data_IF_770749133541
#
_entry.id   IF_770749133541
#
_cell.length_a   1.000
_cell.length_b   1.000
_cell.length_c   1.000
_cell.angle_alpha   90.00
_cell.angle_beta   90.00
_cell.angle_gamma   90.00
#
_symmetry.space_group_name_H-M   'P 1'
#
loop_
_entity.id
_entity.type
_entity.pdbx_description
1 polymer ?
#
# COMPACT_ATOMS: atom_id res chain seq x y z
N UNK A 1 -38.27 -9.66 26.14
CA UNK A 1 -38.11 -10.41 24.56
C UNK A 1 -37.48 -9.81 23.69
N UNK A 2 -37.63 -8.37 23.49
CA UNK A 2 -37.78 -7.36 22.88
C UNK A 2 -36.17 -6.93 22.75
N UNK A 3 -35.61 -7.07 23.56
CA UNK A 3 -34.23 -6.74 23.65
C UNK A 3 -33.17 -7.80 23.30
N UNK A 4 -33.52 -8.78 23.21
CA UNK A 4 -32.81 -10.51 22.75
C UNK A 4 -32.62 -10.09 21.12
N UNK A 5 -33.91 -10.08 20.95
CA UNK A 5 -34.29 -9.96 19.18
C UNK A 5 -33.45 -8.69 18.95
N UNK A 6 -33.41 -7.31 19.30
CA UNK A 6 -33.11 -6.45 18.95
C UNK A 6 -31.35 -6.37 18.76
N UNK A 7 -30.66 -7.04 19.96
CA UNK A 7 -29.30 -7.35 19.94
C UNK A 7 -28.95 -8.36 18.68
N UNK A 8 -29.68 -9.65 18.40
CA UNK A 8 -29.74 -10.17 17.36
C UNK A 8 -29.76 -9.79 15.91
N UNK A 9 -30.65 -8.84 15.77
CA UNK A 9 -30.53 -7.97 14.75
C UNK A 9 -29.76 -7.39 14.56
N UNK A 10 -29.18 -6.39 15.43
CA UNK A 10 -28.32 -5.59 15.13
C UNK A 10 -26.67 -6.71 14.95
N UNK A 11 -26.74 -7.33 15.61
CA UNK A 11 -25.22 -8.33 15.28
C UNK A 11 -25.12 -8.93 13.77
N UNK A 12 -26.59 -9.06 13.77
CA UNK A 12 -26.75 -9.83 11.84
C UNK A 12 -26.18 -8.76 10.50
N UNK A 13 -27.10 -7.68 11.11
CA UNK A 13 -27.49 -6.25 9.96
C UNK A 13 -25.70 -5.29 10.14
N UNK A 14 -25.09 -5.03 12.07
CA UNK A 14 -24.16 -3.99 11.88
C UNK A 14 -22.94 -4.34 10.61
N UNK A 15 -22.45 -5.95 10.09
CA UNK A 15 -21.24 -5.75 9.45
C UNK A 15 -21.45 -5.18 7.90
N UNK A 16 -23.10 -5.35 7.67
CA UNK A 16 -22.97 -4.82 6.20
C UNK A 16 -23.79 -3.37 6.39
N UNK A 17 -23.73 -2.62 7.04
CA UNK A 17 -23.75 -0.75 7.31
C UNK A 17 -22.05 -0.39 7.51
N UNK A 18 -22.45 0.51 6.20
CA UNK A 18 -20.82 1.08 5.45
C UNK A 18 -19.76 1.51 6.99
N UNK A 19 -21.09 2.10 7.66
CA UNK A 19 -19.93 3.44 8.44
C UNK A 19 -20.13 2.31 9.86
N UNK A 20 -20.07 1.15 10.14
CA UNK A 20 -20.04 0.31 11.03
C UNK A 20 -19.02 -0.03 10.66
N UNK A 21 -18.70 -0.65 9.60
CA UNK A 21 -17.75 -1.51 9.11
C UNK A 21 -16.16 -1.11 9.17
N UNK A 22 -15.05 -1.15 9.92
CA UNK A 22 -14.30 -0.38 9.99
C UNK A 22 -13.30 -0.49 8.68
N UNK A 23 -13.26 0.34 8.05
CA UNK A 23 -11.97 0.21 6.69
C UNK A 23 -10.67 -0.87 6.86
N UNK A 24 -10.85 -1.94 6.04
CA UNK A 24 -9.24 -2.61 6.12
C UNK A 24 -8.13 -1.68 6.25
N UNK A 25 -7.26 -1.89 7.24
CA UNK A 25 -6.06 -1.29 7.51
C UNK A 25 -5.31 -1.46 6.05
N UNK A 26 -4.72 -0.50 5.62
CA UNK A 26 -3.65 -0.31 4.95
C UNK A 26 -2.38 -0.58 5.19
N UNK A 27 -2.22 -2.37 4.94
CA UNK A 27 -0.81 -3.00 5.08
C UNK A 27 0.38 -2.70 4.00
N UNK A 28 0.20 -1.50 3.38
CA UNK A 28 0.82 -1.17 2.49
C UNK A 28 1.94 -0.18 2.86
N UNK A 29 3.42 -0.67 2.86
CA UNK A 29 4.24 0.48 3.58
C UNK A 29 3.91 1.67 3.46
N UNK A 30 4.36 2.77 4.02
CA UNK A 30 4.04 4.03 4.52
C UNK A 30 4.44 4.69 3.59
N UNK A 31 5.92 4.23 2.96
CA UNK A 31 6.94 4.92 2.21
C UNK A 31 6.37 4.64 0.68
N UNK A 32 5.20 3.97 0.45
CA UNK A 32 4.84 3.98 -1.12
C UNK A 32 3.37 4.87 -1.31
N UNK A 33 4.60 6.19 -1.65
CA UNK A 33 3.34 7.05 -2.08
C UNK A 33 2.80 6.87 -3.35
N UNK A 34 1.67 7.81 -3.34
CA UNK A 34 0.58 7.45 -4.89
C UNK A 34 1.58 7.45 -6.23
N UNK A 35 2.63 8.46 -6.15
CA UNK A 35 3.95 8.36 -7.39
C UNK A 35 4.32 6.93 -7.32
N UNK A 36 4.65 6.21 -6.20
CA UNK A 36 5.63 5.08 -6.47
C UNK A 36 4.21 4.02 -6.92
N UNK A 37 3.25 4.12 -6.78
CA UNK A 37 2.10 2.89 -7.17
C UNK A 37 1.79 3.18 -8.52
N UNK A 38 1.86 4.67 -8.89
CA UNK A 38 1.83 5.35 -10.87
C UNK A 38 2.46 4.18 -11.09
N UNK A 39 3.66 4.54 -11.00
CA UNK A 39 4.93 3.79 -11.13
C UNK A 39 4.93 2.46 -11.74
N UNK A 40 4.65 1.59 -10.33
CA UNK A 40 4.42 0.31 -10.54
C UNK A 40 3.33 -0.19 -11.31
N UNK A 41 2.28 0.57 -11.32
CA UNK A 41 1.38 -0.03 -12.41
C UNK A 41 2.18 -0.04 -14.04
N UNK A 42 2.53 0.99 -13.90
CA UNK A 42 2.91 1.53 -15.71
C UNK A 42 4.36 0.23 -15.16
N UNK A 43 4.70 0.13 -14.88
CA UNK A 43 5.92 -1.17 -15.11
C UNK A 43 5.10 -2.51 -15.67
N UNK A 44 3.96 -2.85 -14.79
CA UNK A 44 3.17 -4.35 -15.12
C UNK A 44 2.47 -4.15 -16.21
N UNK A 45 1.77 -3.38 -16.73
CA UNK A 45 1.64 -2.86 -18.11
C UNK A 45 2.44 -2.81 -18.93
N UNK A 46 3.30 -2.44 -19.01
CA UNK A 46 4.74 -2.99 -19.87
C UNK A 46 4.77 -4.24 -20.01
N UNK A 47 5.02 -4.65 -19.00
CA UNK A 47 5.64 -6.44 -18.84
C UNK A 47 3.98 -6.82 -19.80
N UNK A 48 2.78 -6.75 -19.03
CA UNK A 48 1.85 -7.27 -19.75
C UNK A 48 1.86 -7.34 -21.11
N UNK A 49 1.46 -5.94 -21.58
CA UNK A 49 1.87 -5.46 -23.05
C UNK A 49 3.33 -6.12 -24.05
N UNK A 50 4.09 -6.51 -23.50
CA UNK A 50 5.21 -7.44 -23.89
C UNK A 50 4.62 -9.09 -23.71
N UNK A 51 4.25 -9.53 -22.50
CA UNK A 51 3.83 -10.87 -22.94
C UNK A 51 2.37 -11.02 -23.64
N UNK A 52 1.46 -9.95 -24.06
CA UNK A 52 0.93 -10.27 -25.43
C UNK A 52 0.91 -10.03 -26.75
N UNK A 53 2.21 -8.97 -26.86
CA UNK A 53 2.51 -8.63 -28.32
C UNK A 53 3.97 -9.24 -28.50
N UNK A 54 4.65 -9.74 -28.03
CA UNK A 54 6.60 -10.47 -28.09
C UNK A 54 6.99 -8.89 -28.34
N UNK A 55 6.41 -7.53 -28.61
CA UNK A 55 6.94 -6.68 -29.32
C UNK A 55 8.67 -5.79 -27.83
N UNK A 56 9.42 -5.97 -28.31
CA UNK A 56 10.62 -6.22 -27.79
C UNK A 56 10.75 -4.10 -27.36
N UNK A 57 10.18 -3.43 -27.77
CA UNK A 57 9.99 -2.11 -28.12
C UNK A 57 8.97 -2.03 -26.11
N UNK A 58 8.55 -2.90 -25.76
CA UNK A 58 7.78 -2.78 -24.37
C UNK A 58 8.75 -3.50 -23.55
N UNK A 59 9.38 -4.21 -23.86
CA UNK A 59 10.68 -5.23 -22.68
C UNK A 59 11.49 -3.78 -22.73
N UNK A 60 12.11 -3.32 -23.68
CA UNK A 60 12.66 -1.96 -23.32
C UNK A 60 12.61 -0.88 -22.52
N UNK A 61 10.98 -0.74 -22.72
CA UNK A 61 10.14 -0.14 -22.03
C UNK A 61 10.10 -0.22 -20.49
N UNK A 62 9.90 -1.46 -20.10
CA UNK A 62 9.87 -1.80 -18.87
C UNK A 62 10.67 -1.87 -17.92
N UNK A 63 12.61 -2.37 -19.09
CA UNK A 63 13.46 -1.97 -18.10
C UNK A 63 13.94 -0.63 -17.63
N UNK A 64 13.86 0.16 -18.32
CA UNK A 64 14.01 1.64 -18.24
C UNK A 64 12.92 2.16 -16.87
N UNK A 65 11.77 1.69 -16.99
CA UNK A 65 10.37 1.64 -15.51
C UNK A 65 11.19 1.03 -14.41
N UNK A 66 11.24 -0.10 -14.72
CA UNK A 66 11.70 -1.16 -13.88
C UNK A 66 12.96 -0.47 -12.84
N UNK A 67 14.07 0.18 -13.59
CA UNK A 67 14.88 0.51 -13.02
C UNK A 67 14.68 2.21 -12.39
N UNK A 68 14.06 2.96 -13.17
CA UNK A 68 12.98 4.00 -12.02
C UNK A 68 12.47 4.01 -10.85
N UNK A 69 11.80 3.05 -10.89
CA UNK A 69 10.92 2.15 -9.98
C UNK A 69 12.06 2.21 -8.54
N UNK A 70 12.61 1.07 -9.20
CA UNK A 70 13.91 0.87 -8.33
C UNK A 70 14.50 2.06 -7.30
N UNK A 71 15.33 2.82 -7.95
CA UNK A 71 15.71 3.79 -7.48
C UNK A 71 14.45 5.09 -7.14
N UNK A 72 12.91 4.86 -7.27
CA UNK A 72 12.45 5.82 -6.05
C UNK A 72 11.57 5.45 -5.53
N UNK A 73 12.00 4.31 -5.42
CA UNK A 73 11.30 3.30 -4.20
C UNK A 73 12.86 3.53 -3.16
N UNK A 74 14.07 3.20 -3.59
CA UNK A 74 15.15 3.39 -2.63
C UNK A 74 15.23 4.97 -1.77
N UNK A 75 15.20 5.70 -3.03
CA UNK A 75 15.21 7.18 -2.52
C UNK A 75 13.06 7.28 -1.42
N UNK A 76 12.52 7.09 -1.88
CA UNK A 76 11.18 7.28 -0.86
C UNK A 76 11.20 6.38 0.74
N UNK A 77 11.69 5.57 0.42
CA UNK A 77 11.93 4.68 1.87
C UNK A 77 12.76 4.94 2.96
N UNK A 78 14.44 5.57 2.10
CA UNK A 78 15.51 6.63 2.60
C UNK A 78 14.83 7.76 3.50
N UNK A 79 14.25 8.37 2.40
CA UNK A 79 13.72 9.90 3.12
C UNK A 79 12.73 9.35 4.27
N UNK A 80 11.80 8.16 4.08
CA UNK A 80 10.50 7.89 5.18
C UNK A 80 11.81 7.41 6.39
N UNK A 81 12.76 6.51 5.91
CA UNK A 81 13.15 6.30 7.34
C UNK A 81 14.22 7.00 8.02
N UNK A 82 14.32 8.38 7.43
CA UNK A 82 15.22 9.09 8.18
C UNK A 82 14.31 10.04 9.05
N UNK A 83 13.13 10.30 8.57
CA UNK A 83 11.93 11.55 9.21
C UNK A 83 11.59 10.53 10.32
N UNK A 84 11.43 8.91 10.58
CA UNK A 84 10.51 8.30 11.28
C UNK A 84 12.25 8.12 12.32
N UNK A 85 13.67 8.40 12.20
CA UNK A 85 14.05 8.15 13.13
C UNK A 85 14.40 9.39 14.01
N UNK A 86 13.89 10.74 13.38
CA UNK A 86 13.91 12.30 13.68
C UNK A 86 12.76 12.43 14.47
N UNK A 87 11.72 11.73 14.10
CA UNK A 87 11.01 11.90 15.10
C UNK A 87 10.63 10.62 16.08
N UNK A 88 11.12 9.58 15.89
CA UNK A 88 11.43 8.89 17.23
C UNK A 88 11.93 9.53 18.42
N UNK A 89 12.63 10.16 18.78
CA UNK A 89 12.88 11.13 19.84
C UNK A 89 11.69 11.47 20.86
N UNK A 90 9.91 11.33 19.99
CA UNK A 90 8.91 12.12 20.83
C UNK A 90 8.21 10.59 20.63
N UNK A 91 8.17 9.74 19.62
CA UNK A 91 7.09 8.84 19.11
C UNK A 91 8.01 7.49 18.62
N UNK A 92 8.29 6.92 19.88
CA UNK A 92 9.22 5.71 20.24
C UNK A 92 8.62 4.52 19.12
N UNK A 93 7.14 4.11 19.63
CA UNK A 93 5.97 3.41 19.34
C UNK A 93 6.67 2.91 17.80
N UNK A 94 6.65 4.12 16.68
CA UNK A 94 6.02 4.37 15.12
C UNK A 94 7.43 3.42 15.16
N UNK A 95 8.72 3.67 15.34
CA UNK A 95 9.88 3.15 15.33
C UNK A 95 9.45 1.43 15.33
N UNK A 96 9.38 1.44 16.34
CA UNK A 96 9.15 -0.25 16.98
C UNK A 96 8.08 -0.81 15.69
N UNK A 97 7.39 -0.43 15.84
CA UNK A 97 6.33 -0.97 15.32
C UNK A 97 6.83 -1.33 13.55
N UNK A 98 7.84 0.04 13.23
CA UNK A 98 8.41 -0.37 11.55
C UNK A 98 9.64 -1.70 11.49
N UNK A 99 10.10 -1.88 12.36
CA UNK A 99 11.07 -2.47 12.78
C UNK A 99 10.66 -4.13 12.89
N UNK A 100 9.67 -3.87 13.73
CA UNK A 100 9.04 -5.66 13.74
C UNK A 100 8.18 -5.83 12.80
N UNK A 101 8.29 -5.40 11.91
CA UNK A 101 7.57 -5.48 10.01
C UNK A 101 8.03 -5.96 9.47
#
# INVERSE_FOLDING_TARGET
AWSVFKGKFRLVTSPFIPYLVPRRPNNSPPWITKTVRKLLRKRKNHWNMFISTGLEQYRSSYCKIRNACKALISKTRLSYEKQLVRDSRYITKRLFSYIKR
#
